data_IF_523434097244
#
_entry.id   IF_523434097244
#
_cell.length_a   1.000
_cell.length_b   1.000
_cell.length_c   1.000
_cell.angle_alpha   90.00
_cell.angle_beta   90.00
_cell.angle_gamma   90.00
#
_symmetry.space_group_name_H-M   'P 1'
#
loop_
_entity.id
_entity.type
_entity.pdbx_description
1 polymer ?
#
# COMPACT_ATOMS: atom_id res chain seq x y z
N UNK A 1 5.43 -7.02 26.09
CA UNK A 1 4.61 -7.20 24.92
C UNK A 1 5.49 -6.85 24.22
N UNK A 2 5.28 -7.43 22.89
CA UNK A 2 6.04 -7.42 21.49
C UNK A 2 5.21 -6.13 21.09
N UNK A 3 6.04 -5.31 20.35
CA UNK A 3 5.42 -3.84 19.69
C UNK A 3 4.68 -4.60 18.00
N UNK A 4 3.72 -4.27 18.25
CA UNK A 4 2.89 -4.91 16.92
C UNK A 4 3.51 -3.99 15.78
N UNK A 5 4.68 -3.89 15.10
CA UNK A 5 4.76 -2.73 14.25
C UNK A 5 4.39 -3.37 12.71
N UNK A 6 3.87 -2.36 11.83
CA UNK A 6 3.44 -2.38 10.74
C UNK A 6 4.21 -1.82 9.62
N UNK A 7 4.87 -2.19 8.75
CA UNK A 7 5.87 -1.25 7.85
C UNK A 7 5.22 -1.21 6.55
N UNK A 8 4.57 -0.05 6.39
CA UNK A 8 3.25 -0.02 5.35
C UNK A 8 4.02 1.38 3.38
N UNK A 9 4.06 1.01 3.16
CA UNK A 9 4.18 1.63 1.64
C UNK A 9 2.81 2.22 1.17
N UNK A 10 2.11 3.00 1.14
CA UNK A 10 1.41 4.04 0.42
C UNK A 10 1.58 4.29 -0.59
N UNK A 11 1.56 3.89 -2.10
CA UNK A 11 1.09 4.83 -3.19
C UNK A 11 0.10 5.45 -3.93
N UNK A 12 -0.17 6.81 -3.51
CA UNK A 12 -1.27 7.69 -3.50
C UNK A 12 -0.90 9.06 -4.21
N UNK A 13 -1.81 10.06 -5.01
CA UNK A 13 -0.58 11.32 -5.35
C UNK A 13 -2.05 12.24 -4.12
N UNK A 14 -2.48 11.64 -3.28
CA UNK A 14 -3.09 12.00 -2.14
C UNK A 14 -2.30 12.07 -1.09
N UNK A 15 -2.16 13.11 0.09
CA UNK A 15 -1.78 12.67 1.11
C UNK A 15 -2.65 12.26 2.20
N UNK A 16 -4.05 12.40 2.17
CA UNK A 16 -4.69 12.16 3.25
C UNK A 16 -5.08 11.00 3.46
N UNK A 17 -4.81 10.21 2.87
CA UNK A 17 -5.11 8.20 2.52
C UNK A 17 -4.28 7.87 3.66
N UNK A 18 -2.75 8.50 3.59
CA UNK A 18 -1.41 7.50 4.40
C UNK A 18 -2.07 7.83 5.62
N UNK A 19 -2.10 9.38 6.65
CA UNK A 19 -2.19 9.70 7.46
C UNK A 19 -3.62 9.20 8.27
N UNK A 20 -4.92 9.07 7.25
CA UNK A 20 -6.22 7.95 7.69
C UNK A 20 -5.67 6.60 8.18
N UNK A 21 -4.82 5.76 7.35
CA UNK A 21 -3.88 4.44 7.33
C UNK A 21 -3.95 4.35 8.87
N UNK A 22 -2.55 5.31 8.66
CA UNK A 22 -1.67 4.93 10.22
C UNK A 22 -2.21 5.46 11.05
N UNK A 23 -3.38 6.44 11.09
CA UNK A 23 -4.05 6.99 12.50
C UNK A 23 -5.07 5.49 12.98
N UNK A 24 -5.63 5.19 12.26
CA UNK A 24 -6.58 3.57 12.23
C UNK A 24 -5.71 2.30 12.77
N UNK A 25 -4.78 2.33 12.10
CA UNK A 25 -3.56 1.32 12.93
C UNK A 25 -3.43 1.90 14.36
N UNK A 26 -2.96 2.80 14.38
CA UNK A 26 -2.41 2.99 15.86
C UNK A 26 -3.32 3.27 16.81
N UNK A 27 -4.64 3.47 16.30
CA UNK A 27 -6.04 3.64 17.50
C UNK A 27 -5.81 2.12 17.50
N UNK A 28 -5.90 1.21 16.93
CA UNK A 28 -6.37 -0.26 16.72
C UNK A 28 -4.62 -1.25 17.90
N UNK A 29 -3.97 -0.24 18.17
CA UNK A 29 -2.90 -0.60 19.31
C UNK A 29 -1.58 -1.21 18.29
N UNK A 30 -1.34 -0.71 16.84
CA UNK A 30 -0.62 -1.34 16.35
C UNK A 30 0.14 0.26 16.00
N UNK A 31 1.98 -0.25 16.02
CA UNK A 31 2.45 0.80 15.73
C UNK A 31 2.85 0.77 14.46
N UNK A 32 2.01 1.90 13.26
CA UNK A 32 2.28 2.43 11.88
C UNK A 32 3.34 2.94 11.57
N UNK A 33 4.28 2.63 10.74
CA UNK A 33 5.17 3.67 9.86
C UNK A 33 4.74 3.11 8.91
N UNK A 34 4.88 4.59 7.99
CA UNK A 34 4.11 4.37 6.70
C UNK A 34 5.28 5.54 5.48
N UNK A 35 5.61 4.80 4.40
CA UNK A 35 6.24 5.57 3.64
C UNK A 35 5.24 5.94 2.46
N UNK A 36 5.02 7.39 2.16
CA UNK A 36 3.91 7.50 0.77
C UNK A 36 5.34 7.45 -0.26
N UNK A 37 4.93 7.20 -1.26
CA UNK A 37 5.68 6.97 -2.83
C UNK A 37 4.98 7.36 -4.22
N UNK A 38 5.34 8.46 -5.06
CA UNK A 38 4.81 8.89 -5.72
C UNK A 38 5.10 8.48 -7.05
N UNK A 39 6.43 8.33 -7.45
CA UNK A 39 6.82 7.28 -8.24
C UNK A 39 7.44 6.43 -8.32
N UNK A 40 8.02 5.24 -9.42
CA UNK A 40 8.64 4.25 -9.40
C UNK A 40 10.24 4.62 -8.77
N UNK A 41 10.82 5.78 -8.67
CA UNK A 41 12.19 5.91 -8.06
C UNK A 41 11.99 5.88 -6.39
N UNK A 42 10.94 6.83 -6.06
CA UNK A 42 10.36 6.71 -4.68
C UNK A 42 10.47 5.23 -4.43
N UNK A 43 9.57 4.26 -4.70
CA UNK A 43 9.33 2.65 -4.75
C UNK A 43 10.51 2.39 -4.43
N UNK A 44 11.53 2.11 -5.15
CA UNK A 44 12.75 1.75 -5.21
C UNK A 44 13.61 1.99 -3.82
N UNK A 45 13.45 3.25 -3.70
CA UNK A 45 13.92 3.81 -2.76
C UNK A 45 13.29 3.31 -1.00
N UNK A 46 12.29 3.41 -0.81
CA UNK A 46 11.52 3.08 0.02
C UNK A 46 11.35 1.24 0.28
N UNK A 47 11.19 0.77 -0.62
CA UNK A 47 12.14 -0.72 -0.91
C UNK A 47 13.39 -1.44 -0.44
N UNK A 48 14.40 -0.39 -0.58
CA UNK A 48 16.13 -0.77 -0.20
C UNK A 48 15.55 -0.02 1.44
N UNK A 49 15.19 1.03 2.00
CA UNK A 49 15.28 1.64 3.19
C UNK A 49 14.37 0.44 4.41
N UNK A 50 13.07 0.10 4.01
CA UNK A 50 12.82 -0.79 4.82
C UNK A 50 11.67 -2.11 3.78
N UNK A 51 11.77 -3.05 4.35
CA UNK A 51 10.95 -4.39 3.84
C UNK A 51 9.53 -3.79 4.09
N UNK A 52 8.36 -3.53 3.33
CA UNK A 52 7.07 -3.31 3.50
C UNK A 52 6.55 -4.60 3.91
N UNK A 53 5.38 -4.95 5.28
CA UNK A 53 4.54 -5.77 5.35
C UNK A 53 3.73 -5.69 4.40
N UNK A 54 2.98 -4.70 3.98
CA UNK A 54 2.21 -3.94 2.96
C UNK A 54 2.17 -2.91 2.38
N UNK A 55 1.70 -3.14 1.06
CA UNK A 55 1.53 -1.80 0.05
C UNK A 55 -0.20 -1.51 -0.13
N UNK A 56 -0.28 -0.28 -0.17
CA UNK A 56 -1.69 0.22 -0.17
C UNK A 56 -1.56 0.85 -1.68
N UNK A 57 -2.05 0.27 -2.80
CA UNK A 57 -1.81 1.35 -4.75
C UNK A 57 -3.16 1.52 -4.27
N UNK A 58 -3.49 3.00 -4.33
CA UNK A 58 -4.34 3.84 -5.04
C UNK A 58 -4.45 3.33 -6.24
N UNK A 59 -5.62 3.39 -7.05
CA UNK A 59 -6.22 3.33 -8.31
C UNK A 59 -6.18 4.52 -8.73
N UNK A 60 -5.51 4.87 -9.96
CA UNK A 60 -5.43 6.29 -10.67
C UNK A 60 -4.46 7.03 -10.90
N UNK A 61 -3.22 6.61 -9.86
CA UNK A 61 -2.10 7.38 -9.93
C UNK A 61 -1.26 7.04 -11.65
N UNK A 62 -0.57 8.52 -11.81
CA UNK A 62 -0.55 8.76 -13.22
C UNK A 62 1.11 8.28 -13.39
N UNK A 63 1.85 7.99 -12.38
CA UNK A 63 3.02 7.55 -12.39
C UNK A 63 3.48 6.29 -11.90
N UNK A 64 2.93 5.68 -11.57
CA UNK A 64 2.97 4.20 -11.05
C UNK A 64 1.52 3.42 -11.26
N UNK A 65 1.95 2.03 -12.08
CA UNK A 65 0.86 1.42 -12.53
C UNK A 65 0.88 -0.25 -11.35
N UNK A 66 -0.01 -0.83 -11.06
CA UNK A 66 0.11 -1.81 -10.61
C UNK A 66 1.52 -3.00 -11.09
N UNK A 67 1.19 -2.80 -12.18
CA UNK A 67 2.37 -3.98 -12.89
C UNK A 67 3.53 -3.64 -12.65
N UNK A 68 4.09 -2.50 -12.57
CA UNK A 68 5.61 -1.87 -12.23
C UNK A 68 5.50 -2.19 -10.64
N UNK A 69 4.57 -1.71 -9.43
CA UNK A 69 4.57 -2.56 -8.47
C UNK A 69 5.17 -3.95 -8.32
N UNK A 70 4.08 -4.64 -9.09
CA UNK A 70 4.19 -5.99 -8.90
C UNK A 70 5.79 -6.62 -9.25
N UNK A 71 5.78 -5.85 -10.31
CA UNK A 71 7.27 -6.27 -11.11
C UNK A 71 8.65 -5.97 -10.23
N UNK A 72 8.79 -4.71 -9.22
CA UNK A 72 9.50 -4.25 -8.55
C UNK A 72 9.89 -5.10 -7.20
N UNK A 73 8.46 -5.31 -6.73
CA UNK A 73 8.84 -6.40 -5.72
C UNK A 73 9.23 -8.08 -5.93
N UNK A 74 8.67 -8.56 -7.19
CA UNK A 74 8.78 -9.90 -7.25
C UNK A 74 10.60 -10.00 -7.94
N UNK A 75 11.34 -8.57 -8.23
CA UNK A 75 12.42 -8.59 -8.60
C UNK A 75 14.02 -8.81 -6.73
N UNK A 76 12.47 -8.18 -5.88
CA UNK A 76 13.06 -8.19 -4.32
C UNK A 76 13.18 -9.65 -3.50
N UNK A 77 13.25 -10.89 -3.41
CA UNK A 77 13.13 -12.20 -2.47
C UNK A 77 12.88 -11.43 -1.25
N UNK A 78 13.31 -10.32 -0.86
CA UNK A 78 13.26 -9.84 0.39
C UNK A 78 11.40 -9.64 1.20
N UNK A 79 10.75 -9.40 -0.03
CA UNK A 79 9.28 -8.23 -0.35
C UNK A 79 8.38 -9.85 -0.66
N UNK A 80 9.06 -11.17 -0.74
CA UNK A 80 8.19 -12.48 -1.12
C UNK A 80 6.92 -12.25 0.29
N UNK A 81 6.70 -12.12 1.48
CA UNK A 81 5.82 -11.83 2.21
C UNK A 81 4.84 -10.43 2.13
N UNK A 82 5.33 -9.89 1.50
CA UNK A 82 4.90 -8.30 0.92
C UNK A 82 3.21 -8.96 0.72
N UNK A 83 2.25 -7.98 0.99
CA UNK A 83 1.03 -7.99 0.41
C UNK A 83 0.56 -6.79 -0.34
N UNK A 84 0.04 -6.51 -1.69
CA UNK A 84 -0.30 -5.80 -2.41
C UNK A 84 -2.35 -5.27 -2.26
N UNK A 85 -2.85 -4.91 -1.77
CA UNK A 85 -4.02 -4.46 -1.91
C UNK A 85 -3.76 -2.74 -2.78
N UNK A 86 -4.72 -3.15 -3.52
CA UNK A 86 -5.29 -2.40 -4.46
C UNK A 86 -6.64 -1.54 -4.58
N UNK A 87 -6.46 -0.57 -4.23
CA UNK A 87 -7.98 0.31 -3.73
C UNK A 87 -8.36 1.33 -4.80
N UNK A 88 -9.41 0.82 -5.46
CA UNK A 88 -9.99 1.91 -6.26
C UNK A 88 -11.16 2.91 -6.17
N UNK A 89 -10.66 4.12 -6.09
CA UNK A 89 -11.66 5.69 -5.39
C UNK A 89 -12.75 5.89 -6.16
N UNK A 90 -12.83 5.12 -7.55
CA UNK A 90 -13.75 5.60 -8.65
C UNK A 90 -14.92 4.90 -8.78
N UNK A 91 -14.80 3.34 -8.66
CA UNK A 91 -15.73 2.64 -8.90
C UNK A 91 -16.61 2.12 -7.55
N UNK A 92 -17.67 2.52 -7.34
CA UNK A 92 -19.01 2.26 -6.43
C UNK A 92 -18.91 0.45 -7.07
N UNK A 93 -18.79 -0.58 -6.30
CA UNK A 93 -18.46 -2.10 -6.12
C UNK A 93 -20.07 -2.41 -6.95
N UNK A 94 -20.25 -3.10 -8.00
CA UNK A 94 -21.40 -3.13 -8.56
C UNK A 94 -21.94 -4.17 -7.33
N UNK A 95 -22.77 -3.59 -6.78
CA UNK A 95 -23.47 -4.38 -5.74
C UNK A 95 -24.78 -5.16 -6.25
N UNK A 96 -25.04 -5.29 -7.49
CA UNK A 96 -26.38 -6.15 -8.15
C UNK A 96 -25.16 -7.19 -8.60
N UNK A 97 -24.23 -7.19 -9.21
CA UNK A 97 -23.23 -8.20 -9.61
C UNK A 97 -23.09 -9.39 -8.32
N UNK A 98 -22.62 -8.09 -7.13
CA UNK A 98 -22.07 -9.30 -5.86
C UNK A 98 -23.01 -10.17 -5.17
N UNK A 99 -24.62 -9.41 -5.26
CA UNK A 99 -25.61 -9.99 -4.55
C UNK A 99 -26.07 -11.22 -5.88
N UNK A 100 -25.86 -11.44 -6.48
CA UNK A 100 -26.56 -12.52 -7.80
C UNK A 100 -25.27 -14.09 -7.61
N UNK A 101 -24.79 -14.03 -6.93
CA UNK A 101 -23.61 -14.44 -6.16
C UNK A 101 -24.21 -15.46 -5.54
#
# INVERSE_FOLDING_TARGET
MEEKIINLIVIDDSFDSEEQIVSKLRTSGYTARSTRVEDDEDLLEALSSQIPDLIIFFEGSELVSLKDIVNCINKDKKTENCRIISVNKTEQPNVVNAIRT
#
